data_IF_346845277545
#
_entry.id   IF_346845277545
#
_cell.length_a   1.000
_cell.length_b   1.000
_cell.length_c   1.000
_cell.angle_alpha   90.00
_cell.angle_beta   90.00
_cell.angle_gamma   90.00
#
_symmetry.space_group_name_H-M   'P 1'
#
loop_
_entity.id
_entity.type
_entity.pdbx_description
1 polymer ?
#
# COMPACT_ATOMS: atom_id res chain seq x y z
N UNK A 1 4.95 3.12 3.33
CA UNK A 1 3.91 1.55 3.90
C UNK A 1 3.26 1.93 5.01
N UNK A 2 1.73 2.30 5.07
CA UNK A 2 1.12 2.29 6.16
C UNK A 2 0.02 0.84 6.48
N UNK A 3 -0.21 0.50 7.63
CA UNK A 3 -0.58 -0.54 7.50
C UNK A 3 -2.10 -0.23 8.63
N UNK A 4 -3.16 -1.00 8.39
CA UNK A 4 -4.81 -1.00 9.28
C UNK A 4 -4.90 -2.53 9.06
N UNK A 5 -5.50 -2.91 10.69
CA UNK A 5 -5.49 -3.86 10.74
C UNK A 5 -4.68 -4.83 12.10
N UNK A 6 -4.65 -5.91 12.05
CA UNK A 6 -3.53 -6.74 13.04
C UNK A 6 -2.21 -6.70 13.00
N UNK A 7 -1.49 -5.91 13.99
CA UNK A 7 -0.02 -5.12 14.14
C UNK A 7 0.74 -6.13 13.90
N UNK A 8 0.53 -7.52 14.36
CA UNK A 8 1.75 -8.83 14.18
C UNK A 8 1.78 -9.02 12.47
N UNK A 9 0.51 -9.26 12.07
CA UNK A 9 0.58 -9.74 10.52
C UNK A 9 1.23 -8.44 10.10
N UNK A 10 0.70 -7.37 10.14
CA UNK A 10 1.64 -6.20 9.50
C UNK A 10 2.58 -5.94 9.64
N UNK A 11 3.50 -6.81 11.13
CA UNK A 11 4.97 -6.74 10.59
C UNK A 11 5.80 -7.58 9.94
N UNK A 12 5.29 -8.79 9.83
CA UNK A 12 5.80 -9.44 9.06
C UNK A 12 5.51 -9.36 7.71
N UNK A 13 4.49 -8.73 7.20
CA UNK A 13 4.12 -8.25 5.63
C UNK A 13 5.32 -7.30 5.40
N UNK A 14 5.53 -6.10 6.58
CA UNK A 14 6.27 -5.50 6.07
C UNK A 14 7.81 -5.64 5.96
N UNK A 15 8.10 -6.96 6.99
CA UNK A 15 9.50 -7.76 6.70
C UNK A 15 9.57 -8.45 5.26
N UNK A 16 8.78 -9.38 4.95
CA UNK A 16 8.48 -9.31 3.67
C UNK A 16 8.60 -9.02 2.34
N UNK A 17 7.91 -7.82 2.38
CA UNK A 17 8.25 -6.43 1.09
C UNK A 17 9.50 -5.92 1.43
N UNK A 18 10.17 -5.77 2.46
CA UNK A 18 11.90 -5.38 2.68
C UNK A 18 12.60 -6.63 1.89
N UNK A 19 12.74 -7.56 2.40
CA UNK A 19 13.11 -8.76 1.54
C UNK A 19 13.19 -8.83 0.56
N UNK A 20 11.64 -8.37 -0.16
CA UNK A 20 11.23 -8.65 -1.42
C UNK A 20 12.38 -7.53 -1.98
N UNK A 21 12.50 -6.11 -1.80
CA UNK A 21 12.80 -5.09 -2.50
C UNK A 21 14.44 -4.96 -2.58
N UNK A 22 14.80 -6.07 -1.51
CA UNK A 22 16.02 -6.61 -1.13
C UNK A 22 16.82 -6.69 -2.19
N UNK A 23 15.93 -7.80 -2.26
CA UNK A 23 16.22 -8.98 -3.06
C UNK A 23 16.07 -8.68 -4.34
N UNK A 24 15.35 -8.17 -5.07
CA UNK A 24 15.01 -7.47 -6.72
C UNK A 24 16.14 -6.47 -6.71
N UNK A 25 16.43 -5.72 -5.71
CA UNK A 25 17.86 -4.77 -6.15
C UNK A 25 19.78 -5.18 -6.28
N UNK A 26 19.12 -6.32 -5.44
CA UNK A 26 20.41 -6.91 -5.90
C UNK A 26 20.41 -8.02 -6.80
N UNK A 27 19.38 -8.70 -7.50
CA UNK A 27 19.39 -9.59 -8.84
C UNK A 27 19.40 -8.49 -9.91
N UNK A 28 18.73 -7.25 -9.96
CA UNK A 28 18.61 -6.66 -10.93
C UNK A 28 19.08 -5.05 -10.96
N UNK A 29 19.54 -5.17 -10.05
CA UNK A 29 20.53 -3.86 -9.60
C UNK A 29 19.65 -2.51 -10.07
N UNK A 30 18.24 -2.07 -10.02
CA UNK A 30 18.12 -1.11 -9.63
C UNK A 30 16.54 -1.10 -8.60
N UNK A 31 16.48 -0.34 -8.24
CA UNK A 31 15.01 -0.24 -7.34
C UNK A 31 13.70 -0.76 -7.83
N UNK A 32 13.11 -1.07 -6.85
CA UNK A 32 11.96 -2.21 -7.24
C UNK A 32 10.87 -1.48 -7.65
N UNK A 33 9.99 -1.21 -8.99
CA UNK A 33 8.69 -0.92 -9.00
C UNK A 33 7.82 -0.80 -8.45
N UNK A 34 7.07 -0.33 -7.73
CA UNK A 34 6.40 0.18 -6.62
C UNK A 34 5.14 -1.06 -7.44
N UNK A 35 4.70 -1.08 -8.04
CA UNK A 35 3.42 -2.28 -9.03
C UNK A 35 4.24 -3.22 -9.22
N UNK A 36 4.96 -3.58 -9.04
CA UNK A 36 5.99 -5.10 -8.73
C UNK A 36 5.52 -5.42 -7.29
N UNK A 37 6.47 -4.71 -6.41
CA UNK A 37 6.37 -4.72 -5.24
C UNK A 37 4.95 -5.08 -4.74
N UNK A 38 3.89 -4.59 -5.31
CA UNK A 38 2.17 -4.29 -4.52
C UNK A 38 1.77 -5.83 -5.42
N UNK A 39 2.34 -6.30 -6.23
CA UNK A 39 1.67 -7.60 -6.94
C UNK A 39 2.35 -8.76 -6.67
N UNK A 40 3.96 -8.34 -5.69
CA UNK A 40 4.08 -9.81 -4.84
C UNK A 40 3.74 -9.67 -3.28
N UNK A 41 3.59 -8.67 -2.64
CA UNK A 41 2.87 -9.22 -1.23
C UNK A 41 1.54 -8.94 -2.00
N UNK A 42 0.48 -8.95 -3.07
CA UNK A 42 -0.01 -9.20 -2.51
C UNK A 42 -0.74 -10.72 -2.92
N UNK A 43 0.29 -11.12 -3.65
CA UNK A 43 0.43 -12.41 -4.38
C UNK A 43 0.91 -13.70 -3.11
N UNK A 44 1.76 -13.07 -1.68
CA UNK A 44 2.07 -13.57 -1.00
C UNK A 44 0.93 -13.56 0.18
N UNK A 45 0.03 -12.79 0.43
CA UNK A 45 -1.22 -12.50 0.83
C UNK A 45 -2.04 -13.63 0.67
N UNK A 46 -2.40 -13.59 -0.98
CA UNK A 46 -3.26 -14.39 -1.83
C UNK A 46 -2.61 -16.24 -1.15
N UNK A 47 -1.77 -16.25 -1.19
CA UNK A 47 -1.32 -17.89 -1.13
C UNK A 47 -1.58 -18.08 -0.08
N UNK A 48 -1.63 -17.54 1.41
CA UNK A 48 -2.40 -17.51 2.63
C UNK A 48 -3.83 -17.70 2.90
N UNK A 49 -4.40 -17.05 1.92
CA UNK A 49 -5.99 -17.44 1.61
C UNK A 49 -6.43 -18.75 0.85
N UNK A 50 -5.18 -19.21 -0.08
CA UNK A 50 -5.42 -20.90 -0.66
C UNK A 50 -5.13 -21.68 0.33
N UNK A 51 -4.34 -21.70 1.10
CA UNK A 51 -3.58 -22.38 2.10
C UNK A 51 -4.39 -22.79 3.76
N UNK A 52 -5.62 -23.76 3.51
CA UNK A 52 -6.00 -24.36 4.50
C UNK A 52 -5.71 -24.56 5.57
N UNK A 53 -4.41 -24.58 6.00
CA UNK A 53 -3.57 -24.73 6.96
C UNK A 53 -3.49 -23.53 7.84
N UNK A 54 -3.19 -22.06 7.36
CA UNK A 54 -2.95 -21.21 7.36
C UNK A 54 -3.77 -19.86 8.05
N UNK A 55 -3.61 -19.18 9.23
CA UNK A 55 -4.76 -17.65 9.16
C UNK A 55 -4.43 -16.93 7.82
N UNK A 56 -5.40 -16.17 7.25
CA UNK A 56 -5.34 -15.90 6.08
C UNK A 56 -4.66 -13.94 6.91
N UNK A 57 -4.10 -13.60 6.45
CA UNK A 57 -3.59 -11.86 7.32
C UNK A 57 -5.05 -11.15 6.98
N UNK A 58 -4.90 -10.76 8.38
CA UNK A 58 -6.28 -9.54 8.73
C UNK A 58 -5.78 -8.12 8.85
N UNK A 59 -4.86 -7.92 7.64
CA UNK A 59 -4.41 -6.56 7.51
C UNK A 59 -4.27 -6.14 6.58
N UNK A 60 -4.83 -4.90 5.80
CA UNK A 60 -4.43 -3.98 4.78
C UNK A 60 -3.24 -3.03 4.88
N UNK A 61 -2.66 -2.97 3.87
CA UNK A 61 -1.40 -1.60 3.54
C UNK A 61 -1.52 -1.00 2.17
N UNK A 62 -1.44 0.00 2.65
CA UNK A 62 -0.95 1.32 1.45
C UNK A 62 0.22 1.29 1.34
N UNK A 63 1.10 0.93 0.06
CA UNK A 63 2.23 1.33 -0.42
C UNK A 63 2.27 2.61 -1.09
N UNK A 64 3.39 3.32 -1.06
CA UNK A 64 3.44 4.83 -1.57
C UNK A 64 5.21 4.88 -2.30
N UNK A 65 5.14 5.29 -3.12
CA UNK A 65 6.28 5.76 -3.80
C UNK A 65 6.63 6.64 -4.44
N UNK A 66 7.80 7.32 -4.83
CA UNK A 66 7.80 7.78 -5.85
C UNK A 66 8.96 7.74 -6.54
N UNK A 67 8.45 7.69 -8.17
CA UNK A 67 9.56 7.16 -9.29
C UNK A 67 10.14 8.48 -9.78
N UNK A 68 10.92 8.77 -10.52
CA UNK A 68 11.34 9.99 -11.80
C UNK A 68 10.65 9.65 -12.51
N UNK A 69 10.37 9.03 -13.21
CA UNK A 69 9.42 8.46 -14.96
C UNK A 69 8.33 8.43 -14.42
N UNK A 70 7.78 7.80 -13.63
CA UNK A 70 6.35 7.68 -13.71
C UNK A 70 5.80 8.50 -12.60
N UNK A 71 6.58 9.25 -11.31
CA UNK A 71 5.84 9.85 -10.75
C UNK A 71 5.04 9.39 -9.08
N UNK A 72 4.73 10.36 -8.57
CA UNK A 72 3.76 9.43 -7.28
C UNK A 72 2.87 9.02 -7.47
N UNK A 73 2.98 6.93 -7.43
CA UNK A 73 2.52 6.15 -7.13
C UNK A 73 1.91 5.50 -5.71
N UNK A 74 0.34 5.38 -5.73
CA UNK A 74 -0.41 4.64 -4.88
C UNK A 74 -1.13 3.60 -4.95
N UNK A 75 -0.75 2.08 -3.89
CA UNK A 75 -1.00 1.19 -4.05
C UNK A 75 -1.90 0.74 -2.68
N UNK A 76 -2.70 0.17 -2.88
CA UNK A 76 -3.79 -0.48 -1.65
C UNK A 76 -3.60 -2.24 -1.59
N UNK A 77 -3.20 -2.93 -0.96
CA UNK A 77 -3.19 -4.44 -0.90
C UNK A 77 -4.04 -4.61 0.05
N UNK A 78 -5.55 -5.40 -0.39
CA UNK A 78 -6.27 -5.95 0.25
C UNK A 78 -6.26 -7.68 0.98
N UNK A 79 -6.15 -7.98 2.54
CA UNK A 79 -6.37 -8.71 2.74
C UNK A 79 -6.54 -10.48 2.02
N UNK A 80 -7.59 -9.72 1.14
CA UNK A 80 -7.97 -10.93 -0.06
C UNK A 80 -6.43 -11.20 -1.06
N UNK A 81 -5.78 -10.45 -1.48
CA UNK A 81 -4.34 -10.55 -2.15
C UNK A 81 -4.42 -9.83 -3.61
N UNK A 82 -5.49 -8.84 -3.16
CA UNK A 82 -6.00 -7.77 -4.47
C UNK A 82 -5.06 -6.44 -4.08
N UNK A 83 -4.61 -6.17 -5.33
CA UNK A 83 -3.93 -4.67 -5.24
C UNK A 83 -4.69 -4.00 -6.14
N UNK A 84 -4.25 -2.67 -5.57
CA UNK A 84 -5.37 -1.38 -6.04
C UNK A 84 -4.57 -0.39 -6.46
N UNK A 85 -4.35 0.28 -7.55
CA UNK A 85 -4.06 1.75 -7.17
C UNK A 85 -5.06 2.99 -7.12
N UNK A 86 -4.30 3.98 -6.55
CA UNK A 86 -5.31 5.04 -6.37
C UNK A 86 -4.70 6.40 -6.33
N UNK A 87 -5.28 7.15 -6.10
CA UNK A 87 -4.81 8.90 -6.39
C UNK A 87 -5.20 9.13 -5.07
N UNK A 88 -5.88 8.72 -4.05
CA UNK A 88 -6.19 9.19 -2.45
C UNK A 88 -6.57 7.76 -1.86
N UNK A 89 -6.03 7.02 -0.54
CA UNK A 89 -6.75 5.94 -0.12
C UNK A 89 -6.68 5.98 1.64
N UNK A 90 -7.63 5.55 2.14
CA UNK A 90 -7.55 5.57 3.47
C UNK A 90 -8.02 4.14 3.33
N UNK A 91 -7.54 3.86 4.99
CA UNK A 91 -7.61 2.55 5.68
C UNK A 91 -7.86 3.14 6.91
N UNK A 92 -8.85 1.71 7.68
CA UNK A 92 -9.04 1.77 8.95
C UNK A 92 -10.26 2.30 9.14
N UNK A 93 -10.92 2.37 10.89
CA UNK A 93 -12.17 2.70 11.42
C UNK A 93 -12.75 3.51 10.76
N UNK A 94 -12.34 4.84 10.40
CA UNK A 94 -13.10 5.58 9.70
C UNK A 94 -12.91 6.01 8.32
N UNK A 95 -12.62 5.02 7.68
CA UNK A 95 -12.33 5.19 5.94
C UNK A 95 -13.33 5.19 5.45
N UNK A 96 -14.50 5.77 5.11
CA UNK A 96 -15.50 5.65 4.69
C UNK A 96 -15.74 7.81 4.57
N UNK A 97 -15.58 8.13 6.15
CA UNK A 97 -15.43 9.19 6.35
C UNK A 97 -14.63 9.98 5.45
N UNK A 98 -12.89 9.65 5.38
CA UNK A 98 -12.00 10.09 4.99
C UNK A 98 -12.14 9.68 3.15
N UNK A 99 -12.62 8.54 3.01
CA UNK A 99 -12.76 8.58 1.29
C UNK A 99 -13.70 9.46 0.84
N UNK A 100 -14.85 9.90 1.40
CA UNK A 100 -15.95 11.13 0.96
C UNK A 100 -14.69 12.30 0.81
N UNK A 101 -14.15 13.15 1.80
CA UNK A 101 -13.09 13.63 2.10
C UNK A 101 -11.73 13.69 0.91
N UNK A 102 -11.93 12.79 0.84
CA UNK A 102 -10.01 12.13 -0.01
C UNK A 102 -10.88 12.59 -1.58
N UNK A 103 -12.12 11.96 -1.85
CA UNK A 103 -12.57 12.00 -3.01
C UNK A 103 -12.95 13.86 -3.67
N UNK A 104 -13.48 14.61 -2.89
CA UNK A 104 -13.77 16.18 -3.17
C UNK A 104 -12.41 16.77 -3.18
N UNK A 105 -11.06 16.20 -2.67
CA UNK A 105 -9.63 17.22 -3.21
C UNK A 105 -9.53 16.28 -4.63
N UNK A 106 -8.91 17.57 -5.65
CA UNK A 106 -8.56 17.41 -6.64
C UNK A 106 -7.03 17.39 -6.04
N UNK A 107 -6.48 15.84 -5.88
CA UNK A 107 -5.55 15.96 -5.96
C UNK A 107 -4.26 16.02 -7.46
N UNK A 108 -4.76 15.82 -8.62
CA UNK A 108 -3.92 16.56 -9.58
C UNK A 108 -3.70 18.02 -9.65
N UNK A 109 -4.14 18.56 -8.99
CA UNK A 109 -4.11 20.06 -9.50
C UNK A 109 -3.53 20.82 -8.40
N UNK A 110 -3.42 20.25 -6.83
CA UNK A 110 -2.55 20.49 -5.57
C UNK A 110 -1.32 20.02 -5.45
N UNK A 111 -0.46 21.24 -4.64
CA UNK A 111 0.78 21.13 -4.50
C UNK A 111 0.76 19.82 -3.04
N UNK A 112 1.95 19.02 -2.69
CA UNK A 112 1.93 18.29 -1.65
C UNK A 112 2.46 19.05 -0.36
N UNK A 113 2.59 20.19 -0.42
CA UNK A 113 2.10 20.94 0.88
C UNK A 113 0.81 21.21 1.25
N UNK A 114 -0.09 21.92 -0.39
CA UNK A 114 -1.42 21.95 0.47
C UNK A 114 -2.21 20.46 0.89
N UNK A 115 -2.03 19.43 0.52
CA UNK A 115 -2.30 18.59 0.37
C UNK A 115 -2.19 17.42 2.00
N UNK A 116 -0.85 17.90 1.99
CA UNK A 116 0.14 17.70 3.66
C UNK A 116 -1.53 18.37 4.57
N UNK A 117 -1.51 19.81 4.69
CA UNK A 117 -2.39 20.42 5.33
C UNK A 117 -3.78 20.20 5.13
N UNK A 118 -4.39 20.00 4.18
CA UNK A 118 -5.66 19.00 3.95
C UNK A 118 -6.25 17.68 5.01
N UNK A 119 -4.93 16.98 4.30
CA UNK A 119 -5.09 15.81 4.92
C UNK A 119 -4.62 15.75 7.04
N UNK A 120 -4.03 16.78 6.68
CA UNK A 120 -3.96 16.89 8.34
C UNK A 120 -5.35 17.53 9.35
N UNK A 121 -6.19 17.82 8.29
CA UNK A 121 -7.32 18.53 9.32
C UNK A 121 -8.70 17.05 9.17
N UNK A 122 -7.97 16.28 8.10
CA UNK A 122 -8.89 14.85 8.60
C UNK A 122 -8.64 13.51 9.22
#
# INVERSE_FOLDING_TARGET
MRRAGLLADARSLAEVAREEASNFRSNYGHDIPLKHLSDRVAMYVHAYTLYSAVRPFGCSFILGSYDKDDGPQLYMVDPSGISYGYWGCAIGKAKQAAKTEIEKLQMKEMTCRELVKEVAKM
#
